data_IF_318899309397
#
_entry.id   IF_318899309397
#
_cell.length_a   1.000
_cell.length_b   1.000
_cell.length_c   1.000
_cell.angle_alpha   90.00
_cell.angle_beta   90.00
_cell.angle_gamma   90.00
#
_symmetry.space_group_name_H-M   'P 1'
#
loop_
_entity.id
_entity.type
_entity.pdbx_description
1 polymer ?
#
# COMPACT_ATOMS: atom_id res chain seq x y z
N UNK A 1 -21.50 -23.90 -7.87
CA UNK A 1 -22.22 -24.54 -9.51
C UNK A 1 -21.87 -23.33 -10.85
N UNK A 2 -20.83 -23.98 -11.38
CA UNK A 2 -20.07 -22.77 -12.13
C UNK A 2 -21.09 -22.28 -13.44
N UNK A 3 -21.58 -21.26 -13.12
CA UNK A 3 -22.27 -20.30 -13.96
C UNK A 3 -21.78 -20.16 -15.55
N UNK A 4 -22.22 -21.10 -16.98
CA UNK A 4 -21.95 -20.66 -17.65
C UNK A 4 -22.73 -19.88 -19.11
N UNK A 5 -22.36 -18.93 -19.56
CA UNK A 5 -23.23 -18.02 -20.02
C UNK A 5 -22.49 -17.74 -21.43
N UNK A 6 -22.89 -18.77 -22.99
CA UNK A 6 -22.13 -18.30 -23.90
C UNK A 6 -22.12 -17.30 -24.83
N UNK A 7 -21.79 -16.87 -25.20
CA UNK A 7 -21.48 -15.80 -26.18
C UNK A 7 -21.31 -15.69 -27.52
N UNK A 8 -21.84 -14.88 -28.23
CA UNK A 8 -21.86 -15.76 -29.77
C UNK A 8 -21.32 -14.79 -30.41
N UNK A 9 -20.30 -15.89 -31.45
CA UNK A 9 -19.10 -15.23 -32.68
C UNK A 9 -19.67 -14.78 -33.84
N UNK A 10 -18.93 -13.04 -33.56
CA UNK A 10 -18.86 -12.56 -34.83
C UNK A 10 -17.14 -12.70 -35.55
N UNK A 11 -17.55 -13.29 -36.50
CA UNK A 11 -15.84 -13.21 -37.72
C UNK A 11 -16.03 -11.90 -38.43
N UNK A 12 -14.95 -11.18 -38.22
CA UNK A 12 -14.36 -10.53 -39.12
C UNK A 12 -12.29 -11.45 -39.50
N UNK A 13 -12.31 -10.92 -40.63
CA UNK A 13 -11.12 -11.44 -41.73
C UNK A 13 -9.90 -10.46 -41.87
N UNK A 14 -8.84 -9.99 -41.39
CA UNK A 14 -7.95 -9.59 -42.14
C UNK A 14 -6.48 -9.61 -41.84
N UNK A 15 -5.34 -10.79 -41.57
CA UNK A 15 -4.09 -10.28 -41.96
C UNK A 15 -3.13 -9.60 -40.95
N UNK A 16 -3.58 -10.22 -39.44
CA UNK A 16 -2.51 -9.89 -38.45
C UNK A 16 -2.70 -11.35 -37.45
N UNK A 17 -1.78 -12.19 -37.35
CA UNK A 17 -1.71 -13.65 -36.69
C UNK A 17 -3.16 -13.24 -35.24
N UNK A 18 -4.31 -13.44 -35.47
CA UNK A 18 -4.82 -13.12 -34.67
C UNK A 18 -5.03 -14.27 -33.97
N UNK A 19 -5.29 -14.40 -32.91
CA UNK A 19 -5.27 -15.39 -32.08
C UNK A 19 -6.79 -16.04 -32.18
N UNK A 20 -7.04 -17.76 -32.60
CA UNK A 20 -8.28 -17.81 -32.97
C UNK A 20 -9.32 -18.29 -31.88
N UNK A 21 -8.75 -18.18 -30.91
CA UNK A 21 -9.28 -18.37 -29.31
C UNK A 21 -9.58 -17.15 -28.52
N UNK A 22 -10.76 -16.96 -27.79
CA UNK A 22 -10.48 -15.72 -26.63
C UNK A 22 -9.67 -15.99 -25.52
N UNK A 23 -9.09 -14.78 -24.79
CA UNK A 23 -8.38 -14.81 -23.95
C UNK A 23 -8.94 -15.13 -22.44
N UNK A 24 -8.71 -16.51 -21.99
CA UNK A 24 -9.13 -16.73 -20.54
C UNK A 24 -8.92 -16.26 -19.12
N UNK A 25 -9.51 -15.23 -18.71
CA UNK A 25 -8.87 -14.46 -17.38
C UNK A 25 -9.76 -15.17 -16.01
N UNK A 26 -9.49 -14.94 -15.23
CA UNK A 26 -9.92 -15.40 -13.78
C UNK A 26 -9.60 -13.86 -12.54
N UNK A 27 -10.89 -13.47 -12.15
CA UNK A 27 -10.79 -12.54 -11.10
C UNK A 27 -10.95 -13.12 -10.37
N UNK A 28 -10.34 -12.87 -8.87
CA UNK A 28 -10.63 -13.25 -7.77
C UNK A 28 -10.54 -12.47 -6.96
N UNK A 29 -12.09 -12.00 -6.45
CA UNK A 29 -11.73 -11.34 -5.14
C UNK A 29 -11.28 -12.08 -3.99
N UNK A 30 -10.37 -11.43 -3.45
CA UNK A 30 -9.69 -11.56 -2.21
C UNK A 30 -10.58 -11.86 -0.87
N UNK A 31 -10.06 -12.97 0.02
CA UNK A 31 -11.06 -13.31 1.23
C UNK A 31 -12.32 -14.01 0.76
N UNK A 32 -13.51 -14.00 2.09
CA UNK A 32 -14.37 -14.51 1.43
C UNK A 32 -14.82 -15.39 2.62
N UNK A 33 -16.50 -15.52 3.10
CA UNK A 33 -16.73 -16.84 4.24
C UNK A 33 -15.85 -16.10 5.39
N UNK A 34 -15.42 -17.02 6.56
CA UNK A 34 -14.84 -16.77 7.44
C UNK A 34 -13.91 -15.85 7.55
N UNK A 35 -13.20 -15.95 6.65
CA UNK A 35 -11.87 -14.98 6.03
C UNK A 35 -12.18 -13.34 5.80
N UNK A 36 -12.61 -12.42 6.92
CA UNK A 36 -13.02 -10.98 6.53
C UNK A 36 -11.51 -10.23 5.32
N UNK A 37 -10.73 -10.58 5.78
CA UNK A 37 -9.53 -9.60 5.52
C UNK A 37 -9.34 -8.55 6.27
N UNK A 38 -8.95 -7.15 5.57
CA UNK A 38 -9.11 -6.24 6.57
C UNK A 38 -10.43 -5.87 7.09
N UNK A 39 -10.41 -5.31 8.29
CA UNK A 39 -11.46 -4.45 8.39
C UNK A 39 -10.81 -3.60 9.69
N UNK A 40 -11.58 -2.36 9.09
CA UNK A 40 -11.66 -1.40 9.58
C UNK A 40 -12.54 -0.18 9.38
N UNK A 41 -12.79 0.42 10.57
CA UNK A 41 -14.44 0.93 11.07
C UNK A 41 -15.26 0.09 10.38
N UNK A 42 -16.06 0.61 9.00
CA UNK A 42 -17.38 -0.51 9.12
C UNK A 42 -16.76 -1.13 7.78
N UNK A 43 -15.80 -0.91 7.48
CA UNK A 43 -15.21 -1.34 5.92
C UNK A 43 -14.63 -2.89 6.40
N UNK A 44 -15.36 -4.13 5.36
CA UNK A 44 -14.80 -5.13 5.63
C UNK A 44 -14.11 -5.48 3.77
N UNK A 45 -12.50 -5.78 4.01
CA UNK A 45 -12.03 -6.40 2.92
C UNK A 45 -12.75 -6.98 1.56
N UNK A 46 -13.18 -8.50 2.51
CA UNK A 46 -13.95 -9.61 1.52
C UNK A 46 -15.51 -8.89 0.56
N UNK A 47 -15.64 -7.71 1.69
CA UNK A 47 -17.46 -7.53 0.89
C UNK A 47 -16.79 -6.12 -0.02
N UNK A 48 -16.09 -5.32 -0.04
CA UNK A 48 -14.97 -4.55 -0.94
C UNK A 48 -14.59 -4.91 -2.37
N UNK A 49 -13.79 -5.84 -1.81
CA UNK A 49 -13.49 -7.04 -2.93
C UNK A 49 -14.31 -7.29 -3.67
N UNK A 50 -15.15 -8.40 -3.09
CA UNK A 50 -16.58 -8.78 -4.00
C UNK A 50 -17.22 -7.77 -4.82
N UNK A 51 -17.48 -6.72 -4.67
CA UNK A 51 -18.08 -5.14 -4.88
C UNK A 51 -17.27 -4.95 -6.23
N UNK A 52 -16.37 -4.71 -6.17
CA UNK A 52 -14.83 -4.21 -7.00
C UNK A 52 -15.07 -4.95 -8.25
N UNK A 53 -14.75 -6.55 -8.43
CA UNK A 53 -14.41 -7.76 -8.77
C UNK A 53 -16.16 -7.57 -9.66
N UNK A 54 -17.12 -7.62 -9.50
CA UNK A 54 -18.24 -7.38 -9.93
C UNK A 54 -18.25 -6.33 -11.16
N UNK A 55 -17.83 -5.10 -10.65
CA UNK A 55 -17.61 -4.04 -11.81
C UNK A 55 -16.81 -4.62 -12.81
N UNK A 56 -15.32 -4.78 -12.36
CA UNK A 56 -14.55 -5.32 -13.15
C UNK A 56 -15.38 -6.15 -14.32
N UNK A 57 -15.62 -7.13 -13.71
CA UNK A 57 -16.52 -8.44 -14.31
C UNK A 57 -17.17 -7.80 -15.33
N UNK A 58 -18.12 -7.02 -15.09
CA UNK A 58 -19.20 -6.24 -15.79
C UNK A 58 -18.85 -5.81 -16.92
N UNK A 59 -17.57 -5.10 -16.79
CA UNK A 59 -16.93 -3.84 -17.57
C UNK A 59 -16.22 -4.59 -18.66
N UNK A 60 -15.39 -5.80 -18.05
CA UNK A 60 -14.46 -6.32 -19.23
C UNK A 60 -15.45 -7.50 -19.87
N UNK A 61 -16.36 -8.10 -19.43
CA UNK A 61 -17.36 -8.91 -20.14
C UNK A 61 -18.08 -8.06 -21.42
N UNK A 62 -17.95 -6.80 -21.82
CA UNK A 62 -18.13 -6.09 -22.83
C UNK A 62 -17.37 -5.91 -24.05
N UNK A 63 -16.15 -6.10 -23.89
CA UNK A 63 -14.87 -6.76 -24.28
C UNK A 63 -14.97 -7.70 -25.31
N UNK A 64 -14.62 -7.68 -26.89
CA UNK A 64 -14.44 -8.92 -27.80
C UNK A 64 -13.24 -9.28 -27.45
N UNK A 65 -13.13 -10.72 -28.07
CA UNK A 65 -11.44 -11.30 -27.48
C UNK A 65 -11.34 -12.00 -26.35
N UNK A 66 -12.17 -12.06 -25.38
CA UNK A 66 -11.96 -12.16 -23.77
C UNK A 66 -13.19 -13.09 -23.14
N UNK A 67 -12.98 -14.07 -22.52
CA UNK A 67 -13.74 -14.44 -21.65
C UNK A 67 -13.39 -14.73 -19.83
N UNK A 68 -14.13 -14.22 -19.20
CA UNK A 68 -14.03 -13.48 -17.86
C UNK A 68 -14.84 -14.31 -16.82
N UNK A 69 -13.85 -15.09 -16.08
CA UNK A 69 -14.35 -15.90 -15.08
C UNK A 69 -14.25 -15.36 -13.30
N UNK A 70 -15.06 -15.54 -12.22
CA UNK A 70 -14.84 -14.90 -11.25
C UNK A 70 -14.30 -16.32 -10.19
N UNK A 71 -13.34 -16.19 -9.14
CA UNK A 71 -13.69 -17.74 -8.36
C UNK A 71 -14.16 -17.63 -7.26
N UNK A 72 -15.44 -16.52 -6.68
CA UNK A 72 -16.44 -16.28 -5.92
C UNK A 72 -17.06 -15.50 -6.49
N UNK A 73 -18.94 -15.43 -6.51
CA UNK A 73 -19.50 -14.17 -7.23
C UNK A 73 -20.44 -13.88 -5.93
N UNK A 74 -20.22 -14.76 -4.22
CA UNK A 74 -21.08 -14.53 -3.41
C UNK A 74 -20.23 -14.65 -2.07
N UNK A 75 -20.34 -14.45 -1.28
CA UNK A 75 -19.33 -14.74 0.57
C UNK A 75 -19.14 -15.76 0.46
N UNK A 76 -18.36 -16.91 0.26
CA UNK A 76 -17.80 -18.06 0.27
C UNK A 76 -16.05 -18.25 0.61
N UNK A 77 -16.45 -18.75 1.40
CA UNK A 77 -14.95 -19.37 1.80
C UNK A 77 -14.38 -20.70 0.17
N UNK A 78 -12.75 -20.12 0.15
CA UNK A 78 -12.28 -20.51 -0.76
C UNK A 78 -10.56 -20.79 -0.57
N UNK A 79 -10.23 -21.98 -0.39
CA UNK A 79 -8.63 -21.83 -0.45
C UNK A 79 -7.95 -21.47 -0.99
N UNK A 80 -6.99 -20.68 -1.00
CA UNK A 80 -5.78 -20.48 -2.16
C UNK A 80 -5.71 -21.26 -3.39
N UNK A 81 -5.43 -22.71 -3.06
CA UNK A 81 -5.20 -23.60 -3.96
C UNK A 81 -6.80 -23.49 -4.74
N UNK A 82 -7.69 -23.76 -4.14
CA UNK A 82 -9.42 -23.69 -4.90
C UNK A 82 -9.29 -22.73 -6.03
N UNK A 83 -8.85 -21.25 -5.25
CA UNK A 83 -9.18 -20.52 -6.61
C UNK A 83 -8.50 -20.63 -7.62
N UNK A 84 -6.79 -20.90 -7.78
CA UNK A 84 -6.15 -21.14 -8.39
C UNK A 84 -6.67 -22.85 -9.44
N UNK A 85 -6.97 -23.46 -9.13
CA UNK A 85 -7.76 -24.47 -9.31
C UNK A 85 -8.68 -24.46 -10.50
N UNK A 86 -9.45 -23.20 -10.14
CA UNK A 86 -10.02 -22.84 -11.11
C UNK A 86 -9.56 -22.04 -12.09
N UNK A 87 -8.56 -21.46 -12.32
CA UNK A 87 -8.08 -21.18 -13.11
C UNK A 87 -7.52 -21.97 -14.14
N UNK A 88 -6.84 -22.57 -13.65
CA UNK A 88 -6.21 -23.94 -14.13
C UNK A 88 -6.82 -24.98 -15.14
N UNK A 89 -7.99 -25.15 -14.51
CA UNK A 89 -9.42 -25.68 -15.04
C UNK A 89 -9.83 -24.99 -16.43
N UNK A 90 -10.07 -23.95 -16.39
CA UNK A 90 -9.89 -23.14 -17.41
C UNK A 90 -9.03 -22.43 -18.61
N UNK A 91 -7.66 -23.39 -18.14
CA UNK A 91 -6.42 -22.43 -18.85
C UNK A 91 -6.20 -21.07 -19.13
N UNK A 92 -6.02 -20.32 -17.95
CA UNK A 92 -6.56 -18.89 -17.78
C UNK A 92 -4.87 -18.34 -18.32
N UNK A 93 -5.23 -17.44 -18.97
CA UNK A 93 -4.31 -16.48 -19.62
C UNK A 93 -3.73 -15.90 -18.45
N UNK A 94 -4.71 -15.06 -17.20
CA UNK A 94 -3.96 -14.49 -15.99
C UNK A 94 -5.06 -14.50 -15.34
N UNK A 95 -4.33 -14.25 -14.28
CA UNK A 95 -5.26 -14.37 -12.86
C UNK A 95 -5.29 -13.07 -11.64
N UNK A 96 -5.57 -12.51 -11.50
CA UNK A 96 -6.15 -11.13 -11.44
C UNK A 96 -6.25 -11.02 -9.92
N UNK A 97 -5.75 -11.14 -8.73
CA UNK A 97 -5.90 -11.25 -7.23
C UNK A 97 -6.27 -9.32 -6.71
N UNK A 98 -7.79 -9.17 -6.34
CA UNK A 98 -8.16 -8.35 -5.87
C UNK A 98 -8.30 -7.75 -4.45
N UNK A 99 -7.53 -7.08 -3.85
CA UNK A 99 -7.19 -6.81 -2.37
C UNK A 99 -7.49 -5.08 -2.02
N UNK A 100 -7.43 -5.03 -0.46
CA UNK A 100 -7.17 -3.78 -0.17
C UNK A 100 -6.13 -4.11 0.54
N UNK A 101 -5.54 -3.17 0.96
CA UNK A 101 -3.86 -3.14 2.10
C UNK A 101 -4.08 -2.93 3.33
N UNK A 102 -4.01 -2.88 4.32
CA UNK A 102 -3.59 -2.39 5.93
C UNK A 102 -2.36 -2.43 6.80
N UNK A 103 -2.24 -1.25 7.17
CA UNK A 103 -0.46 -1.43 7.94
C UNK A 103 -0.71 -2.21 9.34
N UNK A 104 0.10 -2.83 9.74
CA UNK A 104 0.31 -2.85 11.49
C UNK A 104 0.23 -1.28 12.53
N UNK A 105 0.70 -0.57 11.87
CA UNK A 105 1.07 0.79 11.98
C UNK A 105 0.31 2.19 12.09
N UNK A 106 -0.20 1.76 11.12
CA UNK A 106 -1.45 2.64 10.39
C UNK A 106 -0.52 3.83 9.61
N UNK A 107 0.60 3.34 9.52
CA UNK A 107 1.55 4.31 8.76
C UNK A 107 2.14 4.31 6.88
N UNK A 108 1.28 3.36 6.78
CA UNK A 108 1.60 2.83 5.01
C UNK A 108 0.52 3.75 4.14
N UNK A 109 -0.06 3.87 2.86
CA UNK A 109 -1.00 4.61 2.31
C UNK A 109 -0.20 4.58 0.91
N UNK A 110 -1.59 4.19 -0.22
CA UNK A 110 -1.16 4.16 -1.65
C UNK A 110 -1.16 2.78 -1.75
N UNK A 111 -1.26 2.42 -3.09
CA UNK A 111 -1.27 1.56 -4.50
C UNK A 111 -0.10 0.63 -4.81
N UNK A 112 0.07 -0.73 -4.77
CA UNK A 112 1.39 -1.38 -4.67
C UNK A 112 0.30 -2.96 -5.71
N UNK A 113 1.16 -3.37 -6.39
CA UNK A 113 0.92 -4.66 -6.82
C UNK A 113 1.92 -5.72 -6.60
N UNK A 114 1.67 -6.98 -6.05
CA UNK A 114 2.98 -8.16 -6.26
C UNK A 114 2.44 -9.24 -6.97
N UNK A 115 3.71 -9.70 -7.95
CA UNK A 115 3.67 -10.31 -8.77
C UNK A 115 4.94 -11.14 -8.42
N UNK A 116 4.61 -12.67 -9.28
CA UNK A 116 5.58 -13.34 -8.98
C UNK A 116 7.20 -13.22 -9.16
N UNK A 117 8.33 -13.65 -8.46
CA UNK A 117 9.31 -13.94 -8.77
C UNK A 117 10.62 -14.56 -9.86
N UNK A 118 9.33 -15.04 -10.47
CA UNK A 118 9.62 -16.70 -11.45
C UNK A 118 10.07 -15.55 -13.02
N UNK A 119 11.00 -15.51 -13.46
CA UNK A 119 11.50 -15.12 -14.97
C UNK A 119 10.03 -14.35 -15.63
N UNK A 120 9.86 -15.30 -16.51
CA UNK A 120 8.69 -15.14 -17.75
C UNK A 120 7.37 -14.94 -16.72
N UNK A 121 7.17 -15.00 -15.81
CA UNK A 121 5.36 -14.56 -15.01
C UNK A 121 5.87 -13.32 -14.56
N UNK A 122 7.35 -13.09 -14.28
CA UNK A 122 7.44 -11.75 -13.29
C UNK A 122 7.16 -10.75 -14.88
N UNK A 123 8.16 -10.59 -15.99
CA UNK A 123 7.82 -10.05 -16.98
C UNK A 123 6.57 -10.22 -17.08
N UNK A 124 5.27 -11.06 -17.49
CA UNK A 124 4.08 -10.96 -17.59
C UNK A 124 3.42 -9.96 -16.70
N UNK A 125 3.91 -10.45 -15.53
CA UNK A 125 3.22 -9.51 -14.23
C UNK A 125 3.64 -8.31 -13.90
N UNK A 126 4.88 -7.68 -14.63
CA UNK A 126 5.22 -6.72 -14.37
C UNK A 126 4.45 -5.46 -15.52
N UNK A 127 4.31 -6.09 -16.87
CA UNK A 127 4.20 -5.38 -18.03
C UNK A 127 2.44 -5.22 -17.46
N UNK A 128 1.67 -5.62 -17.10
CA UNK A 128 0.47 -5.68 -16.51
C UNK A 128 0.26 -4.60 -15.30
N UNK A 129 1.14 -4.82 -14.67
CA UNK A 129 0.76 -4.20 -13.22
C UNK A 129 1.63 -2.47 -13.29
N UNK A 130 2.36 -2.22 -14.46
CA UNK A 130 2.78 -1.03 -14.95
C UNK A 130 1.40 -0.54 -15.82
N UNK A 131 0.97 -1.24 -15.92
CA UNK A 131 -0.25 -0.39 -16.94
C UNK A 131 -1.70 0.12 -15.53
N UNK A 132 -1.79 -0.89 -14.41
CA UNK A 132 -2.36 -0.44 -13.69
C UNK A 132 -2.39 0.28 -12.76
N UNK A 133 -1.28 0.22 -12.45
CA UNK A 133 -0.55 1.28 -11.18
C UNK A 133 -0.28 3.23 -11.75
N UNK A 134 -0.13 2.99 -13.29
CA UNK A 134 0.17 4.11 -14.13
C UNK A 134 -1.91 4.83 -13.58
N UNK A 135 -2.65 3.77 -13.92
CA UNK A 135 -4.52 4.08 -13.85
C UNK A 135 -4.40 4.69 -11.98
N UNK A 136 -3.77 3.88 -11.38
CA UNK A 136 -4.26 3.86 -9.80
C UNK A 136 -3.62 5.49 -9.40
N UNK A 137 -2.34 5.68 -10.01
CA UNK A 137 -1.40 6.82 -9.62
C UNK A 137 -2.11 8.27 -10.54
N UNK A 138 -2.63 8.04 -11.72
CA UNK A 138 -3.53 8.82 -12.22
C UNK A 138 -4.67 9.12 -11.32
N UNK A 139 -5.30 8.42 -10.44
CA UNK A 139 -6.59 8.47 -9.53
C UNK A 139 -5.96 9.23 -8.53
N UNK A 140 -4.71 9.82 -8.49
CA UNK A 140 -4.16 10.59 -7.14
C UNK A 140 -3.78 9.35 -6.01
N UNK A 141 -3.81 8.48 -6.35
CA UNK A 141 -2.97 7.39 -5.41
C UNK A 141 -1.63 7.61 -5.32
N UNK A 142 -1.21 7.19 -4.25
CA UNK A 142 0.30 6.87 -3.72
C UNK A 142 1.05 6.06 -4.49
N UNK A 143 2.13 5.92 -5.45
CA UNK A 143 2.70 4.64 -6.11
C UNK A 143 3.71 4.29 -4.90
N UNK A 144 3.27 3.07 -4.55
CA UNK A 144 3.64 2.48 -3.67
C UNK A 144 4.82 1.24 -4.63
N UNK A 145 4.52 1.13 -5.49
CA UNK A 145 5.52 0.10 -7.05
C UNK A 145 4.93 -0.71 -6.91
N UNK A 146 5.66 -1.88 -8.03
CA UNK A 146 5.56 -2.90 -8.59
C UNK A 146 6.47 -3.97 -7.36
N UNK A 147 6.06 -5.28 -7.12
CA UNK A 147 6.93 -5.55 -5.85
C UNK A 147 7.20 -7.24 -6.19
N UNK A 148 8.42 -7.91 -5.74
CA UNK A 148 7.90 -9.42 -5.24
C UNK A 148 8.14 -9.51 -3.93
N UNK A 149 8.01 -10.76 -3.33
CA UNK A 149 8.45 -10.96 -2.13
C UNK A 149 8.46 -12.73 -2.27
N UNK A 150 9.37 -13.08 -1.38
CA UNK A 150 10.04 -14.40 -1.67
C UNK A 150 9.93 -15.27 0.22
N UNK A 151 10.02 -16.55 0.26
CA UNK A 151 9.74 -17.02 1.50
C UNK A 151 11.13 -16.65 2.05
N UNK A 152 10.64 -17.42 3.24
CA UNK A 152 12.55 -17.93 3.31
C UNK A 152 13.71 -18.90 3.23
N UNK A 153 13.28 -19.40 2.45
CA UNK A 153 14.27 -20.38 1.90
C UNK A 153 14.54 -19.54 0.60
N UNK A 154 14.05 -18.43 0.12
CA UNK A 154 14.56 -17.61 -0.81
C UNK A 154 14.18 -18.07 -2.46
N UNK A 155 13.09 -19.37 -2.45
CA UNK A 155 13.08 -19.88 -3.47
C UNK A 155 11.29 -19.73 -4.52
N UNK A 156 10.45 -19.50 -3.08
CA UNK A 156 8.91 -19.77 -3.66
C UNK A 156 8.65 -18.21 -2.98
N UNK A 157 7.82 -17.57 -3.86
CA UNK A 157 7.19 -16.55 -3.71
C UNK A 157 6.26 -16.76 -2.19
N UNK A 158 6.23 -15.36 -1.84
CA UNK A 158 6.06 -15.37 -0.14
C UNK A 158 4.07 -15.69 0.23
N UNK A 159 3.51 -14.66 -0.85
CA UNK A 159 1.96 -14.81 -0.90
C UNK A 159 1.72 -16.22 -1.53
N UNK A 160 0.64 -16.73 -1.07
CA UNK A 160 0.09 -17.85 -1.59
C UNK A 160 -0.52 -18.21 -2.43
N UNK A 161 -1.32 -17.34 -3.09
CA UNK A 161 -2.14 -17.35 -4.12
C UNK A 161 -0.91 -17.22 -5.47
N UNK A 162 -0.34 -16.16 -5.16
CA UNK A 162 1.18 -15.92 -6.34
C UNK A 162 1.84 -17.33 -6.36
N UNK A 163 2.69 -18.23 -5.35
CA UNK A 163 2.88 -18.96 -5.19
C UNK A 163 2.07 -20.35 -6.18
N UNK A 164 0.58 -20.81 -5.71
CA UNK A 164 0.02 -21.28 -5.99
C UNK A 164 -0.10 -21.39 -8.13
N UNK A 165 -0.59 -20.12 -8.03
CA UNK A 165 -0.85 -19.67 -9.52
C UNK A 165 0.62 -20.29 -10.30
N UNK A 166 2.14 -19.94 -9.59
CA UNK A 166 3.23 -20.10 -10.49
C UNK A 166 3.67 -21.11 -10.55
N UNK A 167 3.00 -22.41 -9.81
CA UNK A 167 3.05 -23.86 -9.56
C UNK A 167 2.72 -24.00 -10.74
N UNK A 168 1.37 -23.99 -11.15
CA UNK A 168 0.75 -24.20 -12.63
C UNK A 168 0.56 -23.35 -13.81
N UNK A 169 2.35 -22.26 -13.54
CA UNK A 169 2.05 -21.48 -14.67
C UNK A 169 1.69 -20.70 -15.31
N UNK A 170 0.45 -20.02 -14.38
CA UNK A 170 -0.03 -18.70 -14.77
C UNK A 170 0.34 -17.57 -14.40
N UNK A 171 0.48 -16.54 -15.22
CA UNK A 171 0.60 -14.66 -14.78
C UNK A 171 -0.24 -14.62 -13.91
N UNK A 172 0.09 -13.93 -12.84
CA UNK A 172 -0.91 -13.35 -11.63
C UNK A 172 -0.24 -12.57 -10.75
N UNK A 173 -0.75 -11.74 -10.28
CA UNK A 173 -0.95 -10.14 -9.92
C UNK A 173 -2.00 -10.40 -8.50
N UNK A 174 -1.43 -9.57 -7.46
CA UNK A 174 -2.51 -8.76 -6.00
C UNK A 174 -2.47 -7.68 -6.33
N UNK A 175 -3.70 -7.03 -6.70
CA UNK A 175 -3.45 -5.32 -6.76
C UNK A 175 -4.13 -4.64 -5.49
N UNK A 176 -3.17 -4.42 -4.60
CA UNK A 176 -3.69 -3.59 -3.34
C UNK A 176 -4.22 -2.29 -3.66
N UNK A 177 -5.46 -1.69 -3.73
CA UNK A 177 -6.11 -0.46 -4.33
C UNK A 177 -5.64 0.52 -3.51
N UNK A 178 -5.59 0.24 -2.10
CA UNK A 178 -5.10 1.42 -1.49
C UNK A 178 -5.32 0.97 0.07
N UNK A 179 -4.69 1.81 0.95
CA UNK A 179 -4.72 1.08 2.68
C UNK A 179 -5.88 1.46 3.06
N UNK A 180 -6.92 0.85 3.64
CA UNK A 180 -7.83 0.89 4.75
C UNK A 180 -7.96 1.81 5.83
N UNK A 181 -6.93 1.62 6.30
CA UNK A 181 -6.31 2.55 7.73
C UNK A 181 -5.55 3.72 7.89
N UNK A 182 -5.21 4.64 6.61
CA UNK A 182 -4.59 5.70 6.43
C UNK A 182 -5.18 6.62 5.79
N UNK A 183 -5.49 7.58 6.40
CA UNK A 183 -6.10 8.96 6.39
C UNK A 183 -5.82 9.76 4.55
N UNK A 184 -4.96 9.44 4.36
CA UNK A 184 -4.25 9.90 3.06
C UNK A 184 -5.03 9.00 2.08
N UNK A 185 -5.18 7.71 2.04
CA UNK A 185 -6.25 7.06 1.32
C UNK A 185 -7.57 6.82 1.43
N UNK A 186 -8.57 7.97 2.49
CA UNK A 186 -9.96 8.09 2.60
C UNK A 186 -10.67 8.62 1.66
N UNK A 187 -9.69 9.76 0.68
CA UNK A 187 -10.63 10.54 -0.18
C UNK A 187 -10.86 9.36 -1.32
N UNK A 188 -9.82 8.18 -1.50
CA UNK A 188 -10.51 7.12 -2.47
C UNK A 188 -11.24 6.16 -2.02
N UNK A 189 -12.17 6.28 -1.25
CA UNK A 189 -12.94 5.01 -1.13
C UNK A 189 -13.78 5.35 0.46
N UNK A 190 -13.86 5.92 1.03
CA UNK A 190 -14.29 6.29 2.28
C UNK A 190 -15.60 6.56 2.04
N UNK A 191 -16.07 7.72 1.67
CA UNK A 191 -17.48 8.78 1.14
C UNK A 191 -17.25 7.94 -0.15
N UNK A 192 -18.50 7.62 -0.42
CA UNK A 192 -19.49 6.83 -1.34
C UNK A 192 -18.24 5.64 -1.92
N UNK A 193 -18.34 4.85 -1.36
CA UNK A 193 -17.84 3.62 -1.28
C UNK A 193 -18.33 2.52 -2.65
N UNK A 194 -19.25 2.45 -2.54
CA UNK A 194 -19.66 1.90 -3.77
C UNK A 194 -19.74 2.27 -5.25
N UNK A 195 -19.23 3.83 -5.26
CA UNK A 195 -18.84 4.22 -6.58
C UNK A 195 -17.69 4.06 -6.83
N UNK A 196 -16.35 4.07 -5.95
CA UNK A 196 -15.19 4.09 -5.89
C UNK A 196 -14.68 2.74 -6.15
N UNK A 197 -15.53 1.68 -5.53
CA UNK A 197 -15.23 0.40 -5.79
C UNK A 197 -15.23 0.21 -7.01
N UNK A 198 -16.43 0.72 -7.99
CA UNK A 198 -16.90 0.63 -9.14
C UNK A 198 -15.98 1.09 -10.12
N UNK A 199 -15.18 2.64 -9.87
CA UNK A 199 -14.28 2.87 -10.48
C UNK A 199 -12.90 2.26 -10.19
N UNK A 200 -12.96 1.35 -9.47
CA UNK A 200 -11.25 0.75 -9.45
C UNK A 200 -12.06 -0.86 -10.40
N UNK A 201 -13.08 -1.21 -10.38
CA UNK A 201 -13.70 -2.74 -11.21
C UNK A 201 -13.37 -1.86 -12.52
N UNK A 202 -13.37 -0.90 -12.79
CA UNK A 202 -13.71 -0.65 -14.53
C UNK A 202 -11.98 0.26 -14.85
N UNK A 203 -11.74 0.56 -13.80
CA UNK A 203 -9.75 0.39 -14.21
C UNK A 203 -9.15 -0.55 -14.38
N UNK A 204 -9.82 -1.54 -13.66
CA UNK A 204 -8.90 -2.54 -13.98
C UNK A 204 -9.60 -3.57 -15.04
N UNK A 205 -10.10 -3.40 -15.95
CA UNK A 205 -11.23 -3.56 -16.73
C UNK A 205 -10.36 -3.16 -18.06
N UNK A 206 -10.18 -1.94 -17.63
CA UNK A 206 -9.75 -0.80 -19.28
C UNK A 206 -7.90 -1.83 -19.18
N UNK A 207 -7.40 -1.46 -17.73
CA UNK A 207 -5.51 -2.05 -17.62
C UNK A 207 -5.84 -3.63 -18.54
N UNK A 208 -6.73 -4.24 -17.92
CA UNK A 208 -6.78 -5.62 -18.62
C UNK A 208 -7.17 -6.11 -20.16
N UNK A 209 -8.11 -4.87 -20.78
CA UNK A 209 -8.28 -4.29 -22.00
C UNK A 209 -7.00 -4.15 -23.05
N UNK A 210 -6.33 -3.10 -22.31
CA UNK A 210 -5.13 -2.45 -22.98
C UNK A 210 -4.30 -3.50 -22.53
N UNK A 211 -3.47 -4.33 -21.83
CA UNK A 211 -2.97 -5.51 -22.08
C UNK A 211 -2.97 -6.46 -22.70
N UNK A 212 -4.47 -6.45 -23.46
CA UNK A 212 -4.71 -7.54 -24.40
C UNK A 212 -5.01 -6.90 -25.93
N UNK A 213 -4.80 -5.76 -25.82
CA UNK A 213 -4.88 -5.29 -26.57
C UNK A 213 -7.29 -5.17 -27.72
N UNK A 214 -7.45 -5.36 -26.42
CA UNK A 214 -9.26 -5.53 -26.95
C UNK A 214 -9.80 -4.22 -27.36
N UNK A 215 -10.99 -4.68 -27.84
CA UNK A 215 -11.79 -3.57 -28.22
C UNK A 215 -13.33 -4.06 -27.77
N UNK A 216 -14.04 -2.72 -27.42
CA UNK A 216 -15.65 -2.86 -27.60
C UNK A 216 -16.49 -2.46 -28.10
N UNK A 217 -17.47 -3.03 -29.00
CA UNK A 217 -18.02 -2.55 -29.86
C UNK A 217 -19.15 -1.58 -29.62
N UNK A 218 -19.82 -2.18 -28.08
CA UNK A 218 -20.50 -1.09 -27.76
C UNK A 218 -20.56 0.33 -27.07
N UNK A 219 -18.89 0.71 -26.67
CA UNK A 219 -18.88 1.71 -26.28
C UNK A 219 -17.78 2.44 -27.33
N UNK A 220 -16.84 1.52 -28.39
CA UNK A 220 -16.33 2.33 -29.37
C UNK A 220 -14.67 2.21 -29.02
N UNK A 221 -14.44 1.63 -27.60
CA UNK A 221 -13.38 1.75 -26.87
C UNK A 221 -12.47 0.68 -28.19
N UNK A 222 -11.18 0.66 -28.28
CA UNK A 222 -10.37 0.33 -29.04
C UNK A 222 -8.58 0.18 -28.81
N UNK A 223 -8.56 -0.99 -27.65
CA UNK A 223 -7.18 -0.75 -27.22
C UNK A 223 -5.88 -1.56 -28.52
N UNK A 224 -6.34 -2.35 -29.60
CA UNK A 224 -5.53 -2.94 -30.33
C UNK A 224 -4.08 -1.81 -30.94
N UNK A 225 -4.48 -1.10 -31.05
CA UNK A 225 -3.04 -0.43 -31.09
C UNK A 225 -2.40 0.04 -30.29
N UNK A 226 -2.70 0.25 -28.27
CA UNK A 226 -2.06 -0.19 -27.38
C UNK A 226 -0.84 -0.48 -27.15
N UNK A 227 0.23 -0.05 -26.76
CA UNK A 227 1.84 -0.55 -27.01
C UNK A 227 1.95 -0.51 -25.41
N UNK A 228 1.62 -1.89 -25.31
CA UNK A 228 2.99 -2.61 -23.55
C UNK A 228 4.10 -2.49 -23.83
N UNK A 229 4.31 -1.48 -22.82
CA UNK A 229 5.57 -1.60 -22.35
C UNK A 229 6.31 -2.88 -22.10
N UNK A 230 6.83 -3.89 -22.71
CA UNK A 230 7.75 -5.03 -22.40
C UNK A 230 8.99 -4.69 -21.59
N UNK A 231 9.19 -5.59 -20.23
CA UNK A 231 10.49 -5.29 -19.95
C UNK A 231 11.21 -7.00 -20.44
N UNK A 232 12.84 -6.98 -20.66
CA UNK A 232 12.98 -8.24 -20.90
C UNK A 232 12.72 -9.03 -19.79
N UNK A 233 12.89 -10.51 -20.46
CA UNK A 233 12.58 -11.45 -19.49
C UNK A 233 13.50 -11.23 -18.18
N UNK A 234 13.93 -11.66 -17.14
CA UNK A 234 15.25 -11.95 -16.13
C UNK A 234 15.83 -12.96 -16.56
N UNK A 235 17.65 -13.33 -16.90
CA UNK A 235 18.09 -14.23 -16.31
C UNK A 235 17.97 -15.35 -15.58
N UNK A 236 17.80 -14.58 -14.02
CA UNK A 236 17.96 -15.56 -13.14
C UNK A 236 16.05 -14.87 -12.56
N UNK A 237 15.44 -15.52 -11.44
CA UNK A 237 14.50 -15.29 -10.54
C UNK A 237 14.83 -13.80 -10.20
N UNK A 238 14.17 -12.87 -10.12
CA UNK A 238 13.67 -11.55 -9.41
C UNK A 238 13.29 -11.69 -8.04
N UNK A 239 14.48 -11.16 -7.36
CA UNK A 239 14.33 -11.01 -5.67
C UNK A 239 14.13 -9.83 -5.37
N UNK A 240 13.35 -9.63 -4.43
CA UNK A 240 13.32 -8.84 -3.37
C UNK A 240 14.33 -7.73 -2.76
N UNK A 241 14.43 -6.37 -3.00
CA UNK A 241 15.91 -5.98 -1.89
C UNK A 241 15.55 -6.21 -0.62
N UNK A 242 16.69 -6.48 0.05
CA UNK A 242 16.67 -6.44 1.63
C UNK A 242 17.67 -6.04 2.07
N UNK A 243 18.44 -5.39 1.57
CA UNK A 243 19.52 -4.10 1.95
C UNK A 243 18.56 -2.25 2.55
N UNK A 244 19.25 -1.76 3.65
CA UNK A 244 18.51 -0.66 3.61
C UNK A 244 19.73 0.07 2.92
N UNK A 245 18.60 1.59 2.75
CA UNK A 245 19.22 2.50 1.91
C UNK A 245 20.69 3.02 2.60
N UNK A 246 21.61 2.90 1.49
CA UNK A 246 23.20 2.79 1.63
C UNK A 246 23.19 4.79 2.36
N UNK A 247 22.34 5.44 2.38
CA UNK A 247 22.63 7.08 2.56
C UNK A 247 21.35 7.17 3.37
N UNK A 248 21.63 8.13 4.79
CA UNK A 248 20.23 9.40 4.85
C UNK A 248 21.18 10.26 6.14
N UNK A 249 21.22 11.28 5.00
CA UNK A 249 22.37 12.45 6.05
C UNK A 249 21.50 13.52 6.04
N UNK A 250 21.53 14.04 7.07
CA UNK A 250 20.48 15.43 7.62
C UNK A 250 21.45 16.28 7.54
N UNK A 251 21.05 17.92 6.92
CA UNK A 251 21.99 19.08 7.24
C UNK A 251 20.94 20.10 7.86
N UNK A 252 21.29 21.16 8.39
CA UNK A 252 20.24 22.30 8.93
C UNK A 252 20.56 22.84 8.15
N UNK A 253 19.52 23.75 7.04
CA UNK A 253 19.73 24.92 6.49
C UNK A 253 19.48 26.33 7.18
N UNK A 254 18.37 26.09 7.76
CA UNK A 254 18.26 27.60 8.58
C UNK A 254 17.23 27.43 9.61
N UNK A 255 17.22 28.30 10.69
CA UNK A 255 16.56 28.37 11.65
C UNK A 255 15.84 29.60 11.68
N UNK A 256 14.22 30.02 11.65
CA UNK A 256 13.47 30.87 11.56
C UNK A 256 12.75 31.17 12.70
N UNK A 257 13.09 31.55 13.57
CA UNK A 257 12.73 31.54 15.43
C UNK A 257 10.85 32.64 15.17
N UNK A 258 11.49 33.92 14.08
CA UNK A 258 10.21 34.43 13.87
C UNK A 258 8.73 33.60 13.50
N UNK A 259 9.33 32.93 12.53
CA UNK A 259 8.04 31.82 11.87
C UNK A 259 7.72 30.85 12.72
N UNK A 260 9.07 30.35 13.66
CA UNK A 260 8.71 29.42 14.78
C UNK A 260 9.31 27.77 13.64
N UNK A 261 9.73 27.37 13.09
CA UNK A 261 11.04 26.32 12.17
C UNK A 261 11.88 26.44 12.00
N UNK A 262 12.48 25.01 11.97
CA UNK A 262 13.90 24.94 11.40
C UNK A 262 13.73 23.94 10.13
N UNK A 263 14.04 24.52 9.04
CA UNK A 263 14.43 23.82 7.71
C UNK A 263 15.29 22.77 7.68
N UNK A 264 15.20 21.70 7.35
CA UNK A 264 16.63 20.42 6.97
C UNK A 264 16.31 20.38 5.57
N UNK A 265 17.30 19.87 5.22
CA UNK A 265 17.67 19.05 3.86
C UNK A 265 17.95 17.47 4.38
N UNK A 266 17.33 17.02 3.77
CA UNK A 266 17.86 15.05 3.92
C UNK A 266 18.07 14.65 2.61
N UNK A 267 19.16 14.19 2.49
CA UNK A 267 19.87 13.54 1.80
C UNK A 267 19.59 11.37 1.35
N UNK A 268 18.96 11.16 0.81
CA UNK A 268 19.00 9.43 0.92
C UNK A 268 19.25 8.99 -0.37
N UNK A 269 19.77 8.05 -0.39
CA UNK A 269 20.18 6.80 -1.57
C UNK A 269 19.97 5.75 -0.91
N UNK A 270 19.13 4.63 -2.43
CA UNK A 270 19.26 3.58 -2.26
C UNK A 270 19.62 2.90 -3.92
N UNK A 271 20.44 1.91 -4.03
CA UNK A 271 20.75 1.56 -5.48
C UNK A 271 20.24 0.65 -5.98
N UNK A 272 19.69 0.12 -5.13
CA UNK A 272 18.86 -1.15 -5.82
C UNK A 272 17.46 -1.25 -5.94
N UNK A 273 16.87 -0.13 -5.32
CA UNK A 273 15.37 0.22 -5.52
C UNK A 273 14.96 1.53 -4.39
N UNK A 274 14.16 2.27 -5.72
CA UNK A 274 14.03 3.81 -5.30
C UNK A 274 13.06 3.63 -3.49
N UNK A 275 13.88 5.17 -3.42
CA UNK A 275 12.92 5.50 -1.93
C UNK A 275 11.57 5.63 -1.93
N UNK A 276 10.86 5.91 -1.18
CA UNK A 276 9.61 5.82 -1.28
C UNK A 276 8.72 6.96 -0.36
N UNK A 277 9.12 7.14 1.21
CA UNK A 277 9.10 8.13 1.99
C UNK A 277 10.11 8.55 2.98
N UNK A 278 9.90 9.57 3.48
CA UNK A 278 11.22 9.83 4.41
C UNK A 278 10.14 10.08 5.62
N UNK A 279 10.84 10.68 6.72
CA UNK A 279 10.26 10.69 8.58
C UNK A 279 11.41 11.98 8.64
N UNK A 280 10.76 11.72 10.55
CA UNK A 280 11.74 12.63 11.60
C UNK A 280 11.36 12.24 12.41
N UNK A 281 12.29 12.72 13.13
CA UNK A 281 12.53 12.33 15.02
C UNK A 281 12.49 13.36 15.47
N UNK A 282 11.84 13.93 16.59
CA UNK A 282 12.81 15.28 17.27
C UNK A 282 13.37 14.39 18.72
N UNK A 283 13.24 13.68 19.43
CA UNK A 283 13.46 12.62 20.56
C UNK A 283 14.21 11.79 20.34
N UNK A 284 15.42 11.81 19.60
CA UNK A 284 16.58 10.69 19.62
C UNK A 284 15.85 9.21 18.97
N UNK A 285 14.98 9.21 18.04
CA UNK A 285 14.15 8.16 17.56
C UNK A 285 13.11 7.42 18.41
N UNK A 286 12.56 7.87 19.49
CA UNK A 286 11.50 7.13 20.90
C UNK A 286 10.39 7.55 19.95
N UNK A 287 10.12 8.58 18.73
CA UNK A 287 8.84 8.72 18.26
C UNK A 287 9.38 9.49 16.94
N UNK A 288 8.99 8.78 15.66
CA UNK A 288 9.01 9.03 14.74
C UNK A 288 7.50 9.48 13.90
N UNK A 289 7.79 11.19 13.06
CA UNK A 289 6.59 11.53 12.60
C UNK A 289 5.68 10.57 11.43
N UNK A 290 4.31 10.70 10.70
CA UNK A 290 4.35 9.99 10.01
C UNK A 290 5.44 10.25 9.04
N UNK A 291 4.87 9.22 7.52
CA UNK A 291 5.86 8.83 6.48
C UNK A 291 5.24 10.62 5.29
N UNK A 292 5.94 10.99 4.95
CA UNK A 292 6.40 11.69 3.92
C UNK A 292 6.40 11.03 2.33
N UNK A 293 6.12 11.61 1.29
CA UNK A 293 6.54 10.86 0.43
C UNK A 293 7.84 11.52 -0.25
N UNK A 294 8.57 10.62 -0.71
CA UNK A 294 9.77 10.86 -1.31
C UNK A 294 9.79 11.39 -3.04
N UNK A 295 10.41 12.36 -3.39
CA UNK A 295 10.56 12.30 -4.84
C UNK A 295 10.99 11.55 -5.45
N UNK A 296 10.82 10.86 -6.29
CA UNK A 296 11.37 9.59 -6.96
C UNK A 296 12.58 10.15 -7.91
N UNK A 297 12.00 11.18 -7.95
CA UNK A 297 13.40 12.12 -9.50
C UNK A 297 14.38 12.55 -8.62
N UNK A 298 14.78 12.45 -7.21
CA UNK A 298 15.58 13.30 -6.50
C UNK A 298 16.19 12.51 -5.33
N UNK A 299 17.35 12.89 -4.95
CA UNK A 299 17.80 12.27 -4.05
C UNK A 299 17.65 13.45 -2.63
N UNK A 300 17.13 14.33 -2.70
CA UNK A 300 17.30 14.84 -1.65
C UNK A 300 15.71 15.26 -1.28
N UNK A 301 15.58 15.51 0.02
CA UNK A 301 14.02 16.13 0.04
C UNK A 301 14.34 17.26 1.46
N UNK A 302 13.50 18.99 1.25
CA UNK A 302 13.43 19.64 2.22
C UNK A 302 12.23 19.58 3.17
N UNK A 303 12.40 19.79 4.61
CA UNK A 303 11.43 20.13 5.49
C UNK A 303 11.47 20.42 6.23
N UNK A 304 10.24 21.08 7.18
CA UNK A 304 10.30 21.95 8.00
C UNK A 304 10.04 21.20 9.50
N UNK A 305 10.75 21.51 10.61
CA UNK A 305 10.66 20.75 11.53
C UNK A 305 9.93 22.28 12.61
N UNK A 306 8.44 21.80 13.62
CA UNK A 306 8.36 22.82 14.33
C UNK A 306 9.90 23.24 15.56
N UNK A 307 9.62 24.53 15.89
CA UNK A 307 10.55 24.70 17.29
C UNK A 307 9.81 25.09 18.58
N UNK A 308 9.86 24.46 19.09
CA UNK A 308 9.58 23.99 20.74
C UNK A 308 10.45 24.71 21.58
N UNK A 309 9.66 25.93 22.30
CA UNK A 309 10.36 27.08 23.29
C UNK A 309 10.87 26.41 24.14
N UNK A 310 11.99 27.09 24.46
CA UNK A 310 12.68 26.49 25.64
C UNK A 310 12.92 25.20 25.90
N UNK A 311 12.73 24.71 24.69
CA UNK A 311 13.23 22.98 24.66
C UNK A 311 14.79 23.07 23.37
N UNK A 312 15.24 22.29 23.89
CA UNK A 312 16.65 21.65 22.95
C UNK A 312 15.76 20.43 22.06
N UNK A 313 15.93 20.48 20.89
CA UNK A 313 15.60 18.98 20.16
C UNK A 313 16.57 18.64 19.28
N UNK A 314 16.65 17.31 19.30
CA UNK A 314 17.86 16.61 18.80
C UNK A 314 16.75 16.17 17.59
N UNK A 315 17.04 16.12 16.06
CA UNK A 315 16.33 16.15 15.52
C UNK A 315 16.99 14.84 14.17
N UNK A 316 17.02 13.63 13.70
CA UNK A 316 16.74 12.98 12.79
C UNK A 316 16.29 12.39 11.55
N UNK A 317 16.19 12.32 10.57
CA UNK A 317 15.69 12.14 9.11
C UNK A 317 15.71 10.27 8.96
N UNK A 318 14.42 10.08 8.32
CA UNK A 318 14.46 8.61 8.16
C UNK A 318 14.30 8.40 6.62
N UNK A 319 15.00 8.28 5.75
CA UNK A 319 14.46 7.58 4.99
C UNK A 319 13.91 6.14 4.59
N UNK A 320 12.79 5.92 3.59
CA UNK A 320 12.23 4.37 3.36
C UNK A 320 12.39 4.32 1.84
N UNK A 321 13.00 2.76 1.78
CA UNK A 321 12.61 2.20 0.33
C UNK A 321 11.66 1.82 0.15
N UNK A 322 11.27 1.43 -1.51
CA UNK A 322 9.88 0.75 -1.95
C UNK A 322 9.76 -0.84 -1.15
N UNK A 323 10.81 -1.53 -0.39
CA UNK A 323 10.18 -2.19 0.77
C UNK A 323 10.06 -2.01 1.97
N UNK A 324 9.90 -0.57 2.50
CA UNK A 324 10.23 -0.24 3.97
C UNK A 324 10.97 -0.83 4.64
N UNK A 325 12.23 -0.93 4.13
CA UNK A 325 13.79 -0.69 4.94
C UNK A 325 13.55 0.69 4.67
N UNK A 326 14.67 0.95 5.99
CA UNK A 326 15.11 2.44 6.30
C UNK A 326 16.41 2.53 6.74
N UNK A 327 17.36 3.53 6.64
CA UNK A 327 18.54 4.19 7.31
C UNK A 327 17.91 5.17 7.85
N UNK A 328 18.39 5.53 9.12
CA UNK A 328 18.30 6.90 9.99
C UNK A 328 19.61 7.40 10.01
N UNK A 329 19.33 8.83 9.58
CA UNK A 329 20.46 9.86 9.48
C UNK A 329 21.41 10.00 10.38
N UNK A 330 22.65 10.86 10.62
CA UNK A 330 22.75 11.62 11.33
C UNK A 330 21.77 12.20 12.26
N UNK A 331 22.03 12.58 13.82
CA UNK A 331 21.22 13.79 14.51
C UNK A 331 22.28 15.19 14.14
N UNK A 332 21.24 15.78 14.42
CA UNK A 332 21.35 17.67 14.27
C UNK A 332 20.57 18.38 15.19
N UNK A 333 21.30 18.93 16.38
CA UNK A 333 20.89 19.62 17.68
C UNK A 333 20.84 20.60 17.71
N UNK A 334 19.08 21.19 17.70
CA UNK A 334 18.67 23.02 17.90
C UNK A 334 18.56 23.46 19.42
N UNK A 335 19.37 23.76 19.86
CA UNK A 335 19.98 24.20 21.19
C UNK A 335 18.28 24.95 21.80
N UNK A 336 18.08 25.05 22.64
CA UNK A 336 16.91 25.79 23.65
C UNK A 336 17.09 27.31 23.04
N UNK A 337 15.87 27.65 21.95
CA UNK A 337 15.96 28.93 21.61
C UNK A 337 14.91 29.50 22.03
N UNK A 338 14.93 30.37 23.41
CA UNK A 338 13.99 31.94 23.18
C UNK A 338 13.29 32.63 22.46
N UNK A 339 12.09 31.81 21.93
CA UNK A 339 11.61 32.63 20.65
C UNK A 339 11.13 34.44 21.39
N UNK A 340 11.76 35.30 20.81
CA UNK A 340 11.76 36.69 20.94
C UNK A 340 10.03 37.29 20.82
N UNK A 341 9.38 37.39 21.96
CA UNK A 341 8.33 37.89 21.74
C UNK A 341 7.99 38.92 20.83
N UNK A 342 8.34 39.38 19.80
CA UNK A 342 8.13 40.75 19.68
C UNK A 342 6.98 41.45 20.27
N UNK A 343 6.91 41.95 21.49
CA UNK A 343 6.23 43.06 21.75
C UNK A 343 6.37 44.23 20.90
N UNK A 344 5.37 44.15 20.31
CA UNK A 344 4.70 45.33 19.10
C UNK A 344 4.09 46.47 20.32
N UNK A 345 5.34 47.06 20.60
CA UNK A 345 4.91 48.56 20.84
C UNK A 345 3.68 48.68 20.10
N UNK A 346 2.94 48.97 21.57
CA UNK A 346 1.81 49.91 21.14
C UNK A 346 1.38 50.51 19.71
N UNK A 347 0.46 50.22 18.92
CA UNK A 347 -0.16 50.77 18.34
C UNK A 347 -2.00 50.80 18.94
N UNK A 348 -2.69 51.14 20.45
CA UNK A 348 -3.56 51.70 20.04
C UNK A 348 -4.15 52.53 19.47
N UNK A 349 -4.50 51.69 18.33
CA UNK A 349 -5.59 52.40 16.75
C UNK A 349 -7.13 51.93 16.77
N UNK A 350 -8.16 52.61 17.57
CA UNK A 350 -9.59 52.21 17.40
C UNK A 350 -10.09 51.39 15.89
N UNK A 351 -10.15 50.26 16.91
CA UNK A 351 -11.07 49.10 15.87
C UNK A 351 -12.59 49.71 15.71
N UNK A 352 -12.57 50.23 14.05
CA UNK A 352 -14.36 50.04 13.41
C UNK A 352 -14.18 50.13 12.28
N UNK A 353 -14.86 48.95 12.05
CA UNK A 353 -15.92 48.76 10.86
C UNK A 353 -15.47 48.58 9.66
N UNK A 354 -15.71 47.78 8.71
CA UNK A 354 -15.82 47.36 7.25
C UNK A 354 -15.28 47.46 6.25
N UNK A 355 -14.66 46.66 5.75
CA UNK A 355 -15.08 46.51 4.06
C UNK A 355 -14.87 45.11 3.36
N UNK A 356 -15.72 44.26 3.31
CA UNK A 356 -15.93 43.49 2.34
C UNK A 356 -15.54 44.03 1.02
N UNK A 357 -14.81 43.44 0.43
CA UNK A 357 -14.49 43.20 -1.27
C UNK A 357 -14.28 42.13 -2.07
N UNK A 358 -14.96 41.35 -2.62
CA UNK A 358 -14.38 40.77 -3.93
C UNK A 358 -13.82 41.35 -4.91
N UNK A 359 -12.67 40.60 -5.26
CA UNK A 359 -11.97 41.22 -6.37
C UNK A 359 -11.81 40.12 -7.48
N UNK A 360 -12.67 40.00 -8.13
CA UNK A 360 -12.24 38.71 -9.60
C UNK A 360 -11.53 38.82 -10.28
N UNK A 361 -11.24 38.18 -11.10
CA UNK A 361 -10.00 37.80 -12.67
C UNK A 361 -8.76 38.60 -12.33
N UNK A 362 -7.81 38.42 -13.58
CA UNK A 362 -7.69 36.93 -14.61
C UNK A 362 -6.53 37.23 -14.64
N UNK A 363 -5.85 35.35 -15.15
CA UNK A 363 -5.04 35.24 -16.04
C UNK A 363 -3.16 35.47 -16.37
N UNK A 364 -2.52 34.01 -16.09
CA UNK A 364 -1.50 34.32 -16.95
C UNK A 364 -0.85 33.40 -16.30
N UNK A 365 -0.51 31.95 -16.38
CA UNK A 365 0.93 31.37 -16.67
C UNK A 365 1.77 30.77 -15.75
N UNK A 366 2.23 29.60 -15.85
CA UNK A 366 3.96 28.85 -15.70
C UNK A 366 4.04 28.96 -14.34
N UNK A 367 4.53 27.35 -13.86
CA UNK A 367 5.07 26.86 -12.64
C UNK A 367 4.62 26.94 -11.33
N UNK A 368 3.76 25.08 -11.40
CA UNK A 368 3.49 24.73 -10.44
C UNK A 368 4.49 24.16 -9.72
N UNK A 369 4.41 25.39 -8.59
CA UNK A 369 5.46 24.75 -7.17
C UNK A 369 4.26 24.39 -6.42
N UNK A 370 4.24 23.20 -6.17
CA UNK A 370 3.07 22.61 -5.09
C UNK A 370 3.97 23.10 -3.68
N UNK A 371 3.42 23.89 -3.44
CA UNK A 371 3.16 24.64 -1.71
C UNK A 371 2.20 23.93 -1.23
N UNK A 372 2.14 22.64 -0.46
CA UNK A 372 1.41 22.42 0.66
C UNK A 372 1.11 22.83 1.69
N UNK A 373 -0.04 23.77 1.88
CA UNK A 373 -0.51 24.75 3.40
C UNK A 373 -0.91 23.44 3.96
N UNK A 374 -0.03 23.46 5.05
CA UNK A 374 -0.56 22.70 6.28
C UNK A 374 -2.13 23.59 6.89
N UNK A 375 -2.72 23.04 7.34
CA UNK A 375 -3.64 23.27 8.21
C UNK A 375 -3.87 23.00 9.43
N UNK A 376 -3.51 23.75 10.42
CA UNK A 376 -3.42 23.27 11.91
C UNK A 376 -4.29 22.68 12.18
N UNK A 377 -4.31 21.56 12.82
CA UNK A 377 -5.51 21.08 13.11
C UNK A 377 -5.36 21.18 15.10
N UNK A 378 -5.79 22.07 15.35
CA UNK A 378 -5.96 22.08 16.92
C UNK A 378 -6.24 21.05 17.98
N UNK A 379 -5.26 19.99 18.71
CA UNK A 379 -5.37 19.52 19.32
C UNK A 379 -6.00 19.54 21.04
N UNK A 380 -7.22 19.33 21.13
CA UNK A 380 -7.79 20.12 22.58
C UNK A 380 -6.69 19.13 23.91
N UNK A 381 -6.01 20.41 24.36
CA UNK A 381 -5.67 20.05 25.18
C UNK A 381 -6.69 19.36 26.56
N UNK A 382 -6.57 18.29 26.83
CA UNK A 382 -7.08 17.77 28.62
C UNK A 382 -6.40 16.87 28.84
N UNK A 383 -5.16 17.18 29.88
CA UNK A 383 -4.39 16.90 30.92
C UNK A 383 -5.62 16.28 31.84
N UNK A 384 -5.15 14.84 31.84
CA UNK A 384 -5.42 13.93 33.19
C UNK A 384 -4.43 12.87 33.34
N UNK A 385 -3.48 13.08 34.01
CA UNK A 385 -2.72 12.53 34.75
C UNK A 385 -3.42 11.00 35.16
N UNK A 386 -2.73 10.43 35.20
CA UNK A 386 -3.48 8.61 35.51
C UNK A 386 -2.48 7.67 35.14
N UNK A 387 -1.31 6.82 35.80
CA UNK A 387 -0.86 5.74 35.97
C UNK A 387 -1.06 4.59 34.84
N UNK A 388 -0.76 4.38 34.05
CA UNK A 388 -0.68 3.20 33.37
C UNK A 388 0.01 2.04 32.86
N UNK A 389 1.05 2.15 33.64
CA UNK A 389 2.51 0.97 33.37
C UNK A 389 1.90 -0.42 34.12
N UNK A 390 1.15 -0.05 35.29
CA UNK A 390 1.44 -1.06 36.18
C UNK A 390 0.17 -2.63 35.15
N UNK A 391 -0.62 -1.98 34.40
CA UNK A 391 -1.33 -3.44 33.97
C UNK A 391 -0.19 -4.08 33.34
N UNK A 392 0.37 -4.02 32.58
CA UNK A 392 1.28 -4.64 31.77
C UNK A 392 2.30 -5.34 32.32
N UNK A 393 3.02 -4.85 33.47
CA UNK A 393 3.50 -5.61 34.31
C UNK A 393 2.36 -6.92 35.33
N UNK A 394 1.47 -6.26 35.32
CA UNK A 394 0.47 -7.36 36.00
C UNK A 394 0.38 -8.72 34.94
N UNK A 395 0.13 -8.51 33.61
CA UNK A 395 0.11 -9.48 32.70
C UNK A 395 0.98 -10.21 32.72
N UNK A 396 2.52 -9.61 32.61
CA UNK A 396 3.79 -10.40 32.63
C UNK A 396 3.85 -11.30 33.72
N UNK A 397 3.44 -10.69 34.60
CA UNK A 397 3.70 -11.78 35.92
C UNK A 397 2.71 -12.93 35.82
N UNK A 398 1.74 -12.56 35.55
CA UNK A 398 0.40 -13.57 35.37
C UNK A 398 0.85 -14.49 34.30
N UNK A 399 1.75 -14.08 33.34
CA UNK A 399 2.12 -15.29 31.92
C UNK A 399 3.52 -15.87 32.70
N UNK A 400 4.26 -15.34 33.46
CA UNK A 400 5.47 -16.19 34.11
C UNK A 400 4.50 -17.26 35.13
N UNK A 401 3.85 -16.86 35.96
CA UNK A 401 3.50 -17.90 36.71
C UNK A 401 2.14 -18.84 35.79
N UNK A 402 1.66 -18.84 35.04
CA UNK A 402 0.80 -19.96 34.28
C UNK A 402 2.33 -20.72 33.54
N UNK A 403 3.44 -20.19 32.63
CA UNK A 403 4.25 -20.96 32.39
C UNK A 403 4.72 -22.07 33.51
N UNK A 404 5.42 -21.80 34.79
CA UNK A 404 5.71 -21.80 36.04
C UNK A 404 4.77 -23.05 36.22
N UNK A 405 3.53 -22.73 35.89
CA UNK A 405 3.01 -23.82 36.82
C UNK A 405 2.75 -25.27 35.50
N UNK A 406 2.14 -24.49 34.43
CA UNK A 406 3.02 -25.59 33.26
C UNK A 406 4.13 -26.71 33.00
N UNK A 407 5.01 -25.89 33.98
CA UNK A 407 6.48 -26.76 33.72
C UNK A 407 6.10 -27.89 35.12
N UNK A 408 5.72 -27.13 36.84
CA UNK A 408 5.40 -28.05 37.39
C UNK A 408 4.24 -29.44 37.31
N UNK A 409 3.23 -28.84 36.76
CA UNK A 409 2.81 -29.79 35.70
C UNK A 409 3.18 -31.01 35.16
N UNK A 410 4.35 -30.51 33.94
CA UNK A 410 4.61 -31.47 33.44
C UNK A 410 5.82 -32.38 34.04
N UNK A 411 6.72 -31.91 34.89
CA UNK A 411 7.88 -32.61 36.03
C UNK A 411 7.05 -33.38 36.95
N UNK A 412 5.78 -33.25 37.28
CA UNK A 412 4.96 -33.98 38.41
C UNK A 412 4.16 -35.32 37.53
N UNK A 413 4.02 -35.26 35.81
CA UNK A 413 3.66 -36.25 35.34
C UNK A 413 4.53 -36.83 34.64
N UNK A 414 5.82 -36.60 34.58
CA UNK A 414 6.84 -37.23 34.59
C UNK A 414 7.48 -38.22 35.26
N UNK A 415 7.77 -37.52 37.00
CA UNK A 415 8.19 -38.31 37.75
C UNK A 415 6.78 -39.28 38.59
N UNK A 416 5.66 -38.68 37.94
CA UNK A 416 4.63 -39.72 38.09
C UNK A 416 4.78 -41.39 37.15
N UNK A 417 5.26 -41.11 35.77
CA UNK A 417 5.93 -42.41 35.15
C UNK A 417 6.68 -42.87 35.28
N UNK A 418 7.56 -42.39 35.95
CA UNK A 418 8.84 -43.03 36.13
C UNK A 418 8.43 -43.42 37.51
N UNK A 419 8.09 -43.77 38.61
CA UNK A 419 7.83 -44.12 39.47
C UNK A 419 7.26 -45.30 39.49
N UNK A 420 5.91 -45.39 38.42
CA UNK A 420 5.38 -46.68 38.21
C UNK A 420 6.23 -47.54 37.34
N UNK A 421 7.21 -47.07 36.03
CA UNK A 421 8.28 -48.14 35.44
C UNK A 421 9.27 -48.50 36.54
N UNK A 422 9.49 -47.87 37.41
CA UNK A 422 10.15 -48.78 38.47
C UNK A 422 9.64 -49.93 39.49
N UNK A 423 8.31 -49.97 39.79
CA UNK A 423 7.59 -50.45 40.35
C UNK A 423 7.23 -51.92 40.23
N UNK A 424 7.75 -52.07 37.99
CA UNK A 424 7.09 -53.07 37.40
C UNK A 424 8.59 -53.72 36.72
N UNK A 425 9.56 -53.50 37.33
CA UNK A 425 10.96 -54.21 37.32
C UNK A 425 10.87 -54.93 38.78
#
# INVERSE_FOLDING_TARGET
MICFVPVCTGVHNDGEDMREENYVVVIDPGHGGENPGAEYETFVEKEMTLKLARAMYERLSGFDGIEVYMTRTEDQDLTLKERVEIAEELDADFFFCLHFNMSVNHDLYGAETWISSKPELYAKGYDFSHIIMESLTDLGLFDRGIKTKLKKNEKDDYYGIIREATAVNIPSVIIEHCHLDHHNDYPYYHDNTDQWLKQYGELDALAVAKYFGLSNPTTGEDFSQYQVEHIEIPESQVKPDKTDPETSILALQQVNQEEGYAEFLLEGKDQQCPLLYYAYSTDLGETVSERFPWDKETNQVNFRVPLVEGKEQQISGVVYNLYDRFTVSNEVTIPALSVQQVLSDEVVGDLNASDHQMLTEENGDTSDTFTQTYQEIAIPNEAKSGTGNDWFLFILLALCVLVLLIVATFTGIYVTKNKKRRKRK
#
